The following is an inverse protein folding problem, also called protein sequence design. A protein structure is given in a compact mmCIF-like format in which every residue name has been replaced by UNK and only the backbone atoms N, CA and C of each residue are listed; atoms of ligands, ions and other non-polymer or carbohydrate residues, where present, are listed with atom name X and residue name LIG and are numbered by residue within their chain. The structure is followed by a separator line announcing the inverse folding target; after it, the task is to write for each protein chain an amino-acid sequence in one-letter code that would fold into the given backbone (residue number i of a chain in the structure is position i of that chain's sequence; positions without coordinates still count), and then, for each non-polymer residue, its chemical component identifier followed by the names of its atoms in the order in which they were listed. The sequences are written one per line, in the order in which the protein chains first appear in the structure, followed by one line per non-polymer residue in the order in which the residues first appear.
data_IF_455717655098
#
_entry.id   IF_455717655098
#
_cell.length_a   1.000
_cell.length_b   1.000
_cell.length_c   1.000
_cell.angle_alpha   90.00
_cell.angle_beta   90.00
_cell.angle_gamma   90.00
#
_symmetry.space_group_name_H-M   'P 1'
#
loop_
_entity.id
_entity.type
_entity.pdbx_description
1 polymer ?
#
# COMPACT_ATOMS: atom_id res chain seq x y z
N UNK A 1 4.29 1.74 -15.59
CA UNK A 1 3.51 2.71 -14.73
C UNK A 1 1.57 2.57 -14.14
N UNK A 2 1.22 2.43 -13.19
CA UNK A 2 -0.37 1.95 -12.90
C UNK A 2 -1.18 3.24 -12.97
N UNK A 3 -2.29 3.69 -13.67
CA UNK A 3 -2.84 4.21 -14.01
C UNK A 3 -4.56 3.69 -13.50
N UNK A 4 -5.50 4.48 -13.48
CA UNK A 4 -6.97 4.27 -13.15
C UNK A 4 -7.81 4.71 -13.79
N UNK A 5 -9.11 4.69 -14.24
CA UNK A 5 -10.36 5.15 -14.78
C UNK A 5 -11.29 5.51 -13.78
N UNK A 6 -11.36 5.12 -12.66
CA UNK A 6 -12.03 4.54 -11.60
C UNK A 6 -11.57 6.34 -10.64
N UNK A 7 -12.59 7.07 -10.60
CA UNK A 7 -12.97 8.73 -9.93
C UNK A 7 -12.48 8.37 -8.18
N UNK A 8 -13.53 7.39 -7.95
CA UNK A 8 -13.36 6.88 -6.74
C UNK A 8 -12.21 6.20 -5.93
N UNK A 9 -11.10 5.46 -7.23
CA UNK A 9 -9.65 5.10 -6.54
C UNK A 9 -8.83 6.36 -6.34
N UNK A 10 -9.13 7.04 -7.17
CA UNK A 10 -7.94 8.35 -7.43
C UNK A 10 -8.16 9.17 -6.11
N UNK A 11 -9.10 9.46 -5.46
CA UNK A 11 -9.81 9.76 -3.90
C UNK A 11 -9.20 8.97 -3.37
N UNK A 12 -9.18 7.28 -3.10
CA UNK A 12 -8.86 6.59 -1.85
C UNK A 12 -7.14 6.54 -2.34
N UNK A 13 -6.47 6.63 -3.40
CA UNK A 13 -5.30 6.54 -3.39
C UNK A 13 -4.46 7.85 -3.00
N UNK A 14 -5.20 9.19 -3.35
CA UNK A 14 -4.62 10.40 -3.16
C UNK A 14 -5.03 10.60 -1.74
N UNK A 15 -6.16 10.73 -0.99
CA UNK A 15 -6.50 10.38 0.79
C UNK A 15 -4.99 9.44 1.15
N UNK A 16 -5.15 8.13 0.75
CA UNK A 16 -4.12 7.49 1.36
C UNK A 16 -2.52 7.90 1.58
N UNK A 17 -1.88 8.96 0.30
CA UNK A 17 -1.06 9.47 0.29
C UNK A 17 -0.77 10.71 1.39
N UNK A 18 -2.11 11.45 1.36
CA UNK A 18 -2.24 12.60 2.09
C UNK A 18 -2.39 12.09 3.84
N UNK A 19 -3.38 10.46 4.26
CA UNK A 19 -2.95 10.30 5.90
C UNK A 19 -1.82 9.94 6.12
N UNK A 20 -0.69 9.42 5.26
CA UNK A 20 0.74 9.33 5.13
C UNK A 20 1.65 10.56 4.99
N UNK A 21 1.12 11.36 5.17
CA UNK A 21 1.75 13.25 5.34
C UNK A 21 2.50 13.61 3.97
N UNK A 22 2.19 13.00 2.63
CA UNK A 22 2.95 13.56 1.47
C UNK A 22 2.08 14.65 1.14
N UNK A 23 2.45 15.95 0.71
CA UNK A 23 2.31 16.54 0.09
C UNK A 23 2.46 16.63 -1.50
N UNK A 24 2.00 18.04 -2.30
CA UNK A 24 2.02 18.06 -4.00
C UNK A 24 1.28 17.19 -4.70
N UNK A 25 0.74 16.62 -4.50
CA UNK A 25 0.10 15.39 -5.01
C UNK A 25 -0.87 15.88 -6.07
N UNK A 26 -0.43 15.23 -7.24
CA UNK A 26 -1.28 16.14 -8.26
C UNK A 26 -1.72 14.47 -8.98
N UNK A 27 -3.41 15.15 -9.39
CA UNK A 27 -4.01 14.09 -10.30
C UNK A 27 -3.62 14.75 -12.38
N UNK A 28 -3.32 13.70 -12.56
CA UNK A 28 -3.04 13.65 -14.06
C UNK A 28 -3.86 13.17 -14.74
N UNK A 29 -4.77 13.58 -15.83
CA UNK A 29 -5.82 12.80 -16.42
C UNK A 29 -5.43 12.74 -18.09
N UNK A 30 -5.26 11.98 -18.85
CA UNK A 30 -4.07 11.71 -20.12
C UNK A 30 -5.61 11.18 -20.70
N UNK A 31 -5.51 11.36 -22.54
CA UNK A 31 -5.75 10.84 -23.45
C UNK A 31 -4.99 9.83 -24.30
N UNK A 32 -5.19 9.03 -24.10
CA UNK A 32 -4.48 7.42 -25.03
C UNK A 32 -5.24 7.28 -26.29
N UNK A 33 -5.93 8.30 -26.77
CA UNK A 33 -6.54 7.69 -27.97
C UNK A 33 -5.98 9.10 -29.01
N UNK A 34 -5.42 10.02 -28.55
CA UNK A 34 -5.15 11.10 -29.23
C UNK A 34 -4.13 10.90 -29.98
N UNK A 35 -3.88 11.68 -31.26
CA UNK A 35 -2.74 11.36 -31.62
C UNK A 35 -1.21 11.48 -31.89
N UNK A 36 -0.60 11.59 -30.39
CA UNK A 36 0.25 11.56 -29.49
C UNK A 36 0.47 10.51 -29.15
N UNK A 37 -0.28 9.44 -28.85
CA UNK A 37 -0.24 8.36 -28.59
C UNK A 37 0.27 7.20 -29.29
N UNK A 38 1.72 6.67 -29.33
CA UNK A 38 2.12 5.50 -30.29
C UNK A 38 1.39 4.17 -29.68
N UNK A 39 0.97 4.12 -30.15
CA UNK A 39 -0.02 2.59 -29.98
C UNK A 39 0.79 1.07 -30.34
N UNK A 40 2.53 1.46 -30.73
CA UNK A 40 3.21 0.65 -31.03
C UNK A 40 4.33 0.56 -30.05
N UNK A 41 4.41 1.28 -29.00
CA UNK A 41 5.45 1.82 -28.10
C UNK A 41 4.36 1.65 -26.73
N UNK A 42 3.53 2.68 -27.03
CA UNK A 42 2.77 2.87 -25.08
C UNK A 42 1.22 1.92 -25.57
N UNK A 43 1.78 0.68 -24.70
CA UNK A 43 0.58 -0.06 -24.52
C UNK A 43 0.04 -0.22 -22.81
N UNK A 44 -1.58 -0.01 -23.03
CA UNK A 44 -2.15 -0.42 -22.09
C UNK A 44 -2.66 -1.46 -21.79
N UNK A 45 -2.13 -2.10 -20.54
CA UNK A 45 -2.59 -3.39 -19.89
C UNK A 45 -4.08 -3.07 -18.96
N UNK A 46 -4.87 -3.99 -18.88
CA UNK A 46 -5.67 -3.74 -17.91
C UNK A 46 -5.32 -5.20 -17.06
N UNK A 47 -5.07 -4.62 -15.77
CA UNK A 47 -4.29 -5.68 -14.69
C UNK A 47 -5.50 -6.64 -13.90
N UNK A 48 -6.54 -6.54 -14.42
CA UNK A 48 -7.67 -7.64 -13.65
C UNK A 48 -7.53 -8.61 -14.74
N UNK A 49 -7.67 -8.77 -16.13
CA UNK A 49 -7.52 -9.28 -17.00
C UNK A 49 -5.82 -9.86 -17.35
N UNK A 50 -4.84 -9.41 -17.11
CA UNK A 50 -3.49 -9.61 -16.82
C UNK A 50 -3.45 -10.84 -15.59
N UNK A 51 -4.09 -10.16 -14.47
CA UNK A 51 -3.66 -11.48 -12.85
C UNK A 51 -4.89 -12.47 -13.55
N UNK A 52 -5.34 -12.66 -13.71
CA UNK A 52 -6.56 -13.96 -14.51
C UNK A 52 -5.82 -15.11 -15.35
N UNK A 53 -5.19 -14.32 -16.49
CA UNK A 53 -4.77 -14.80 -17.16
C UNK A 53 -3.80 -15.98 -16.95
N UNK A 54 -2.63 -15.14 -15.85
CA UNK A 54 -1.30 -16.08 -15.19
C UNK A 54 -1.41 -16.45 -13.87
N UNK A 55 -3.13 -16.81 -13.58
CA UNK A 55 -3.53 -17.46 -12.54
C UNK A 55 -3.24 -16.98 -10.90
N UNK A 56 -2.69 -15.54 -11.35
CA UNK A 56 -1.92 -15.05 -10.12
C UNK A 56 -2.44 -14.52 -8.88
N UNK A 57 -3.80 -14.30 -8.95
CA UNK A 57 -4.42 -14.06 -7.91
C UNK A 57 -6.11 -14.38 -8.42
N UNK A 58 -6.89 -14.81 -7.61
CA UNK A 58 -8.19 -15.71 -7.74
C UNK A 58 -8.92 -14.58 -7.22
N UNK A 59 -9.16 -12.90 -6.82
CA UNK A 59 -9.42 -12.10 -7.09
C UNK A 59 -9.38 -10.72 -8.19
N UNK A 60 -9.41 -11.28 -9.43
CA UNK A 60 -9.25 -10.40 -10.75
C UNK A 60 -10.27 -9.11 -10.48
N UNK A 61 -11.39 -9.06 -9.96
CA UNK A 61 -12.12 -8.13 -9.58
C UNK A 61 -11.73 -6.82 -8.66
N UNK A 62 -10.60 -7.33 -8.00
CA UNK A 62 -9.77 -6.42 -7.24
C UNK A 62 -9.01 -5.04 -8.45
N UNK A 63 -8.74 -5.60 -9.44
CA UNK A 63 -8.37 -4.47 -10.66
C UNK A 63 -8.96 -4.36 -11.67
N UNK A 64 -10.56 -4.65 -12.17
CA UNK A 64 -11.05 -3.83 -12.80
C UNK A 64 -10.89 -3.04 -13.56
N UNK A 65 -10.59 -2.02 -12.15
CA UNK A 65 -10.29 -0.29 -12.95
C UNK A 65 -9.08 -0.09 -12.85
N UNK A 66 -7.70 -0.82 -12.82
CA UNK A 66 -6.21 -0.52 -12.71
C UNK A 66 -6.11 -1.37 -14.16
N UNK A 67 -5.02 -0.11 -14.81
CA UNK A 67 -4.07 -0.54 -15.41
C UNK A 67 -2.77 -0.19 -15.62
N UNK A 68 -2.23 -1.02 -16.11
CA UNK A 68 -0.54 -0.56 -16.33
C UNK A 68 -0.35 0.24 -18.29
N UNK A 69 0.21 1.02 -17.75
CA UNK A 69 0.99 1.51 -18.93
C UNK A 69 2.68 1.45 -19.12
N UNK A 70 2.95 0.51 -20.65
CA UNK A 70 4.31 -0.31 -20.78
C UNK A 70 4.89 1.50 -21.22
N UNK A 71 6.06 1.55 -21.03
CA UNK A 71 6.86 1.93 -21.41
C UNK A 71 6.91 3.91 -20.60
N UNK A 72 6.38 4.92 -21.36
CA UNK A 72 6.54 6.11 -20.65
C UNK A 72 4.59 6.82 -21.44
N UNK A 73 4.53 7.94 -20.60
CA UNK A 73 3.32 8.64 -21.16
C UNK A 73 3.71 10.20 -21.94
N UNK A 74 3.52 10.29 -23.13
CA UNK A 74 3.70 11.51 -23.76
C UNK A 74 3.26 12.40 -23.27
N UNK A 75 3.90 13.61 -22.79
CA UNK A 75 3.90 14.88 -22.32
C UNK A 75 2.22 15.35 -22.92
N UNK A 76 2.25 15.02 -24.15
CA UNK A 76 1.42 15.68 -25.24
C UNK A 76 -0.31 15.04 -24.94
N UNK A 77 0.34 13.74 -24.27
CA UNK A 77 -1.18 12.95 -23.99
C UNK A 77 -2.10 13.67 -22.63
N UNK A 78 -0.87 14.67 -21.76
CA UNK A 78 -1.97 14.79 -20.47
C UNK A 78 -2.38 15.96 -20.46
N UNK A 79 -3.36 15.32 -20.41
CA UNK A 79 -5.08 17.00 -21.13
C UNK A 79 -5.20 18.06 -19.80
N UNK A 80 -5.01 17.63 -18.60
CA UNK A 80 -5.11 18.40 -17.43
C UNK A 80 -4.04 17.65 -16.14
N UNK A 81 -3.33 18.61 -15.56
CA UNK A 81 -2.71 18.82 -14.21
C UNK A 81 -3.28 19.46 -13.27
N UNK A 82 -3.87 18.95 -12.30
CA UNK A 82 -4.43 19.46 -10.95
C UNK A 82 -3.88 19.27 -9.62
N UNK A 83 -3.48 20.15 -8.62
CA UNK A 83 -3.57 19.06 -7.50
C UNK A 83 -4.68 18.87 -6.96
N UNK A 84 -4.04 18.14 -6.28
CA UNK A 84 -4.82 16.87 -5.27
C UNK A 84 -6.36 18.07 -4.58
N UNK A 85 -5.60 19.01 -4.33
CA UNK A 85 -6.60 20.10 -2.88
C UNK A 85 -7.92 20.52 -3.99
N UNK A 86 -7.67 21.18 -5.17
CA UNK A 86 -8.48 21.73 -6.63
C UNK A 86 -9.03 20.68 -6.96
N UNK A 87 -8.77 19.22 -6.95
CA UNK A 87 -9.23 18.25 -7.62
C UNK A 87 -10.11 17.50 -7.04
N UNK A 88 -9.94 17.76 -5.52
CA UNK A 88 -10.54 16.66 -4.37
C UNK A 88 -12.21 16.77 -4.73
N UNK A 89 -12.80 18.48 -4.71
CA UNK A 89 -14.13 18.96 -4.78
C UNK A 89 -14.99 17.98 -5.71
N UNK A 90 -14.19 17.44 -6.93
CA UNK A 90 -14.46 16.55 -7.86
C UNK A 90 -14.46 15.35 -7.62
N UNK A 91 -13.36 15.07 -7.23
CA UNK A 91 -13.59 13.35 -7.29
C UNK A 91 -13.96 12.92 -5.66
N UNK A 92 -14.21 13.43 -4.62
CA UNK A 92 -14.63 12.87 -3.25
C UNK A 92 -15.36 14.58 -2.56
N UNK A 93 -16.43 15.22 -3.03
CA UNK A 93 -16.95 16.33 -2.44
C UNK A 93 -17.39 16.19 -0.97
N UNK A 94 -17.45 15.44 -0.57
CA UNK A 94 -17.30 15.18 0.97
C UNK A 94 -16.34 14.72 1.43
N UNK A 95 -15.16 14.92 1.05
CA UNK A 95 -13.99 14.22 1.79
C UNK A 95 -14.18 12.95 2.30
N UNK A 96 -14.99 12.03 2.28
CA UNK A 96 -15.24 10.97 3.03
C UNK A 96 -13.69 9.62 2.64
N UNK A 97 -13.61 9.36 1.33
CA UNK A 97 -12.46 8.80 1.32
C UNK A 97 -11.25 9.37 2.18
N UNK A 98 -11.02 10.51 1.87
CA UNK A 98 -9.38 11.10 3.06
C UNK A 98 -10.03 10.79 4.51
N UNK A 99 -10.79 11.10 5.18
CA UNK A 99 -11.23 10.42 6.89
C UNK A 99 -11.37 9.56 6.67
N UNK A 100 -11.57 8.34 5.87
CA UNK A 100 -11.85 7.26 5.72
C UNK A 100 -10.15 6.66 6.12
N UNK A 101 -9.34 6.72 5.06
CA UNK A 101 -7.41 6.42 5.02
C UNK A 101 -6.89 6.95 5.99
N UNK A 102 -7.25 8.12 6.41
CA UNK A 102 -6.78 8.70 7.70
C UNK A 102 -7.27 8.13 9.03
N UNK A 103 -8.22 7.22 8.92
CA UNK A 103 -8.70 6.79 10.22
C UNK A 103 -8.10 5.22 10.39
N UNK A 104 -8.10 4.63 8.94
CA UNK A 104 -7.45 3.75 9.03
C UNK A 104 -5.80 3.44 9.34
N UNK A 105 -5.19 4.51 8.84
CA UNK A 105 -3.81 4.54 8.84
C UNK A 105 -3.38 4.83 10.29
N UNK A 106 -4.29 5.86 11.29
CA UNK A 106 -4.11 5.96 12.57
C UNK A 106 -4.11 4.73 12.91
N UNK A 107 -5.25 4.15 12.93
CA UNK A 107 -5.36 2.77 13.55
C UNK A 107 -4.50 1.82 13.23
N UNK A 108 -3.45 1.71 11.73
CA UNK A 108 -2.51 0.84 11.43
C UNK A 108 -0.94 1.38 12.33
N UNK A 109 -1.46 2.94 12.38
CA UNK A 109 -0.04 3.11 13.06
C UNK A 109 0.10 3.40 14.95
N UNK A 110 -1.05 2.94 15.40
CA UNK A 110 -1.33 2.87 16.47
C UNK A 110 -1.31 0.67 17.05
N UNK A 111 -1.65 0.13 16.32
CA UNK A 111 -1.49 -1.62 16.19
C UNK A 111 0.28 -1.83 16.34
N UNK A 112 1.01 -1.17 15.30
CA UNK A 112 2.31 -1.24 14.81
C UNK A 112 2.82 -0.60 16.60
N UNK A 113 2.89 0.04 16.97
CA UNK A 113 3.49 0.71 18.28
C UNK A 113 3.55 -0.38 19.28
N UNK A 114 2.09 -0.65 19.54
CA UNK A 114 1.48 -1.71 20.39
C UNK A 114 2.56 -3.19 20.32
N UNK A 115 2.76 -3.48 18.71
CA UNK A 115 3.38 -4.63 18.19
C UNK A 115 4.78 -4.57 18.47
N UNK A 116 5.46 -3.50 18.40
CA UNK A 116 6.71 -3.18 19.05
C UNK A 116 7.13 -2.77 19.82
N UNK A 117 6.48 -2.29 21.06
CA UNK A 117 5.77 -2.47 22.46
C UNK A 117 6.06 -3.86 22.93
N UNK A 118 5.11 -4.41 22.37
CA UNK A 118 5.00 -6.00 22.69
C UNK A 118 6.03 -6.56 23.09
N UNK A 119 6.76 -6.81 21.58
CA UNK A 119 8.19 -7.52 20.98
C UNK A 119 9.10 -6.50 22.23
N UNK A 120 9.03 -5.53 22.44
CA UNK A 120 10.04 -5.08 23.33
C UNK A 120 10.34 -5.46 25.02
N UNK A 121 8.57 -5.17 25.54
CA UNK A 121 8.75 -5.81 26.38
C UNK A 121 9.06 -7.68 26.99
N UNK A 122 8.92 -8.18 25.73
CA UNK A 122 8.84 -9.60 25.72
C UNK A 122 10.70 -9.94 25.59
N UNK A 123 11.85 -8.96 24.89
CA UNK A 123 13.07 -9.03 24.90
C UNK A 123 13.69 -8.69 26.43
N UNK A 124 13.29 -7.22 26.96
CA UNK A 124 13.18 -7.30 28.40
C UNK A 124 13.07 -8.44 29.43
N UNK A 125 12.22 -9.11 29.33
CA UNK A 125 11.73 -10.39 30.02
C UNK A 125 12.86 -11.93 30.05
N UNK A 126 12.96 -12.13 28.56
CA UNK A 126 14.19 -13.07 28.32
C UNK A 126 15.87 -12.91 28.78
N UNK A 127 16.02 -11.26 28.59
CA UNK A 127 17.06 -10.86 29.41
C UNK A 127 17.18 -10.99 30.84
N UNK A 128 15.78 -10.93 31.11
CA UNK A 128 16.03 -10.87 32.76
C UNK A 128 16.31 -12.04 33.15
N UNK A 129 15.26 -13.44 32.91
CA UNK A 129 15.78 -14.89 32.98
C UNK A 129 16.60 -15.65 32.43
N UNK A 130 17.44 -14.90 31.77
CA UNK A 130 18.48 -15.58 31.25
C UNK A 130 19.84 -15.85 32.12
N UNK A 131 19.40 -15.51 33.34
CA UNK A 131 20.49 -14.89 34.32
C UNK A 131 20.75 -16.46 35.47
N UNK A 132 20.24 -16.92 35.17
CA UNK A 132 20.50 -18.46 36.25
C UNK A 132 19.85 -19.72 36.20
N UNK A 133 20.62 -20.83 35.73
CA UNK A 133 20.27 -21.82 35.73
C UNK A 133 19.41 -22.90 35.10
N UNK A 134 20.34 -23.22 34.07
CA UNK A 134 19.82 -24.92 33.49
C UNK A 134 20.76 -25.57 34.44
N UNK A 135 19.98 -26.38 35.37
CA UNK A 135 20.11 -27.02 36.09
C UNK A 135 18.95 -28.37 35.38
N UNK A 136 19.78 -29.55 34.49
CA UNK A 136 18.87 -30.45 34.15
C UNK A 136 18.33 -31.07 34.87
N UNK A 137 17.54 -31.10 35.80
CA UNK A 137 16.65 -32.13 36.71
C UNK A 137 15.59 -32.41 35.65
N UNK A 138 15.67 -33.28 34.83
CA UNK A 138 14.82 -34.71 33.96
C UNK A 138 13.86 -35.16 35.31
N UNK A 139 12.38 -34.37 35.08
CA UNK A 139 11.42 -34.92 35.79
C UNK A 139 10.80 -36.15 34.60
N UNK A 140 10.59 -37.40 35.16
CA UNK A 140 10.01 -38.70 34.13
C UNK A 140 8.81 -38.62 35.08
N UNK A 141 7.89 -38.23 34.35
CA UNK A 141 6.04 -38.39 34.10
C UNK A 141 5.68 -40.04 34.24
N UNK A 142 5.58 -40.74 35.16
CA UNK A 142 5.06 -42.55 34.55
C UNK A 142 3.56 -42.53 34.47
N UNK A 143 2.73 -41.33 33.70
CA UNK A 143 1.66 -41.62 33.32
C UNK A 143 1.01 -42.00 32.41
N UNK A 144 1.41 -42.15 31.48
CA UNK A 144 1.18 -42.50 30.16
C UNK A 144 0.45 -42.12 29.06
N UNK A 145 -0.50 -40.66 29.24
CA UNK A 145 -1.38 -40.20 28.88
C UNK A 145 -0.65 -39.20 27.94
N UNK A 146 -0.07 -39.04 26.58
CA UNK A 146 -0.51 -38.05 25.99
C UNK A 146 -1.45 -36.76 26.03
N UNK A 147 -1.74 -36.25 26.16
CA UNK A 147 -3.29 -35.31 25.53
C UNK A 147 -2.78 -34.27 24.73
N UNK A 148 -2.35 -34.39 23.52
CA UNK A 148 -2.44 -33.70 21.96
C UNK A 148 -3.68 -32.51 22.22
N UNK A 149 -3.19 -31.53 23.31
CA UNK A 149 -4.02 -30.00 22.76
C UNK A 149 -3.24 -29.36 21.09
N UNK A 150 -3.98 -29.84 20.40
CA UNK A 150 -3.44 -29.35 18.96
C UNK A 150 -3.87 -27.67 19.46
N UNK A 151 -2.67 -26.44 19.99
CA UNK A 151 -2.68 -25.79 19.65
C UNK A 151 -2.89 -25.36 18.04
N UNK A 152 -3.97 -25.28 17.48
CA UNK A 152 -3.77 -24.66 16.71
C UNK A 152 -3.17 -22.98 16.36
N UNK A 153 -1.74 -23.56 16.05
CA UNK A 153 -1.18 -22.25 15.35
C UNK A 153 -1.75 -21.46 13.85
N UNK A 154 -2.58 -20.97 14.04
CA UNK A 154 -2.85 -19.94 13.07
C UNK A 154 -1.60 -19.37 12.38
N UNK A 155 -1.26 -20.40 11.26
CA UNK A 155 -0.47 -19.55 10.31
C UNK A 155 -0.44 -18.50 9.98
N UNK A 156 0.13 -17.15 10.51
CA UNK A 156 0.09 -15.85 10.18
C UNK A 156 0.52 -15.86 8.71
N UNK A 157 -0.72 -15.16 7.91
CA UNK A 157 -0.15 -15.35 6.44
C UNK A 157 0.62 -14.28 6.57
N UNK A 158 1.85 -15.38 5.30
CA UNK A 158 2.75 -14.82 5.21
C UNK A 158 2.39 -13.70 4.40
N UNK A 159 3.42 -12.11 5.42
CA UNK A 159 3.09 -11.44 4.63
C UNK A 159 4.16 -10.54 3.36
N UNK A 160 3.38 -10.78 2.33
CA UNK A 160 3.66 -10.75 0.99
C UNK A 160 3.88 -9.04 1.00
N UNK A 161 4.95 -8.35 1.19
CA UNK A 161 5.34 -7.20 1.00
C UNK A 161 5.38 -6.77 -1.00
N UNK A 162 4.31 -6.11 -1.27
CA UNK A 162 4.34 -5.70 -2.02
C UNK A 162 5.00 -4.84 -2.34
N UNK A 163 6.38 -4.20 -2.84
CA UNK A 163 6.37 -2.95 -3.77
C UNK A 163 5.53 -2.43 -4.20
N UNK A 164 5.02 -1.87 -4.63
CA UNK A 164 3.85 -1.12 -5.07
C UNK A 164 4.66 0.39 -5.50
N UNK A 165 5.67 0.60 -6.13
CA UNK A 165 6.45 1.61 -6.55
C UNK A 165 4.79 2.57 -8.00
N UNK A 166 3.78 3.00 -6.91
CA UNK A 166 3.04 4.46 -7.77
C UNK A 166 4.50 5.43 -8.35
N UNK A 167 4.48 5.76 -9.22
CA UNK A 167 5.08 6.80 -9.54
C UNK A 167 4.28 7.92 -9.81
N UNK A 168 4.65 8.32 -8.47
CA UNK A 168 3.89 10.01 -8.27
C UNK A 168 5.26 10.91 -8.41
N UNK A 169 4.91 11.76 -9.22
CA UNK A 169 6.04 12.71 -9.80
C UNK A 169 5.88 13.66 -8.42
N UNK A 170 6.76 14.23 -7.10
CA UNK A 170 7.21 15.09 -6.19
C UNK A 170 7.72 16.30 -7.19
N UNK A 171 6.33 17.46 -7.50
CA UNK A 171 7.38 18.23 -7.64
C UNK A 171 7.70 18.54 -6.35
N UNK A 172 9.20 18.61 -6.64
CA UNK A 172 10.05 19.67 -5.74
C UNK A 172 9.57 21.08 -5.66
N UNK A 173 8.95 21.27 -4.11
CA UNK A 173 8.68 22.69 -4.43
C UNK A 173 9.80 23.83 -4.43
N UNK A 174 9.52 24.79 -4.94
CA UNK A 174 10.18 25.88 -5.04
C UNK A 174 11.12 26.70 -4.21
N UNK A 175 11.84 25.82 -3.40
CA UNK A 175 13.00 27.49 -2.53
C UNK A 175 13.14 28.42 -3.57
N UNK A 176 12.97 29.35 -3.53
CA UNK A 176 12.94 30.49 -4.55
C UNK A 176 14.51 30.74 -4.34
N UNK A 177 14.70 31.53 -5.38
CA UNK A 177 15.63 32.19 -5.94
C UNK A 177 14.86 33.62 -7.15
N UNK A 178 14.71 34.80 -6.54
CA UNK A 178 14.52 36.07 -7.71
C UNK A 178 16.02 36.30 -7.56
N UNK A 179 16.10 36.42 -8.76
CA UNK A 179 17.22 37.66 -9.98
C UNK A 179 17.45 38.00 -10.93
N UNK A 180 16.56 39.03 -11.46
CA UNK A 180 16.41 39.93 -13.04
C UNK A 180 16.96 38.58 -14.23
#
# INVERSE_FOLDING_TARGET
MSVTNSRKLVAVVAGFHKARGRTGIQVLTIDTTGPHWDHDKQRIWNLGYLTSLFNLLSSAALFNNEYLIEDSIPDECITSRRAWEDAQVSFDPSAYYERQQESKYLRYKCLREEEEASKKRKAEREDEEGGEGKTEEGIQDNDGRRQWRLKRKCKRPTRFKFDLKVGISFGDSPRGLWLT
#
